data_IF_430068523098
#
_entry.id   IF_430068523098
#
_cell.length_a   1.000
_cell.length_b   1.000
_cell.length_c   1.000
_cell.angle_alpha   90.00
_cell.angle_beta   90.00
_cell.angle_gamma   90.00
#
_symmetry.space_group_name_H-M   'P 1'
#
loop_
_entity.id
_entity.type
_entity.pdbx_description
1 polymer ?
#
# COMPACT_ATOMS: atom_id res chain seq x y z
N UNK A 1 18.50 22.10 -0.05
CA UNK A 1 18.85 20.75 0.22
C UNK A 1 18.04 20.27 -0.31
N UNK A 2 18.87 19.19 -0.73
CA UNK A 2 17.40 17.91 -1.75
C UNK A 2 17.32 17.09 -0.51
N UNK A 3 15.55 16.49 -0.20
CA UNK A 3 15.78 15.42 0.38
C UNK A 3 16.13 14.17 -0.01
N UNK A 4 17.01 13.30 0.49
CA UNK A 4 17.72 12.51 0.05
C UNK A 4 16.52 10.74 0.32
N UNK A 5 15.11 11.00 0.63
CA UNK A 5 14.50 9.49 0.59
C UNK A 5 13.05 9.74 -0.39
N UNK A 6 13.31 10.30 -1.40
CA UNK A 6 12.71 10.07 -2.10
C UNK A 6 12.51 8.90 -2.76
N UNK A 7 12.58 7.32 -1.98
CA UNK A 7 12.37 6.50 -2.72
C UNK A 7 10.72 6.01 -2.60
N UNK A 8 9.91 5.18 -3.83
CA UNK A 8 8.57 5.60 -3.48
C UNK A 8 8.28 4.40 -2.66
N UNK A 9 6.93 4.46 -1.91
CA UNK A 9 6.72 3.72 -0.74
C UNK A 9 5.84 1.98 -1.38
N UNK A 10 6.60 1.24 -0.75
CA UNK A 10 6.00 -0.38 -1.30
C UNK A 10 4.59 0.13 -1.33
N UNK A 11 4.41 -1.01 -2.03
CA UNK A 11 2.71 -0.94 -2.12
C UNK A 11 1.66 -1.02 -0.93
N UNK A 12 1.70 -2.50 -0.01
CA UNK A 12 1.59 -2.52 1.11
C UNK A 12 1.43 -1.16 2.08
N UNK A 13 2.91 -0.80 1.93
CA UNK A 13 2.43 0.53 2.71
C UNK A 13 1.86 1.90 2.25
N UNK A 14 2.02 2.48 1.32
CA UNK A 14 1.32 3.38 0.65
C UNK A 14 -0.32 2.86 1.04
N UNK A 15 -0.47 1.85 1.00
CA UNK A 15 -1.96 1.51 1.24
C UNK A 15 -2.51 1.53 2.49
N UNK A 16 -1.11 1.54 3.55
CA UNK A 16 -1.50 2.05 5.07
C UNK A 16 -1.58 3.80 5.01
N UNK A 17 -0.79 4.29 4.38
CA UNK A 17 -0.99 5.40 4.13
C UNK A 17 -2.46 6.52 4.34
N UNK A 18 -3.45 5.79 2.66
CA UNK A 18 -4.23 6.06 2.42
C UNK A 18 -5.09 5.56 3.84
N UNK A 19 -4.92 4.32 4.16
CA UNK A 19 -5.95 3.91 5.11
C UNK A 19 -5.47 4.86 6.54
N UNK A 20 -4.76 5.43 7.20
CA UNK A 20 -4.75 6.29 7.90
C UNK A 20 -5.38 7.25 8.02
N UNK A 21 -5.80 7.88 6.43
CA UNK A 21 -6.16 9.09 5.91
C UNK A 21 -7.82 8.75 6.16
N UNK A 22 -8.36 7.57 5.75
CA UNK A 22 -9.31 7.10 6.42
C UNK A 22 -9.79 6.59 7.70
N UNK A 23 -9.14 6.44 8.57
CA UNK A 23 -9.19 6.02 9.97
C UNK A 23 -10.19 6.56 10.55
N UNK A 24 -10.19 7.93 10.68
CA UNK A 24 -10.65 8.82 11.49
C UNK A 24 -10.62 8.50 13.23
N UNK A 25 -11.23 7.89 13.96
CA UNK A 25 -11.29 7.59 15.25
C UNK A 25 -10.93 5.97 15.40
N UNK A 26 -11.06 5.43 14.11
CA UNK A 26 -10.91 4.05 13.88
C UNK A 26 -9.58 3.63 13.54
N UNK A 27 -9.68 2.39 13.68
CA UNK A 27 -8.34 1.64 12.96
C UNK A 27 -8.12 1.52 11.81
N UNK A 28 -7.11 1.69 11.28
CA UNK A 28 -6.80 1.91 9.77
C UNK A 28 -7.15 -0.04 9.73
N UNK A 29 -6.80 -0.39 10.06
CA UNK A 29 -7.77 -2.14 9.34
C UNK A 29 -9.22 -1.90 9.72
N UNK A 30 -9.65 -1.11 9.79
CA UNK A 30 -11.03 -0.78 9.68
C UNK A 30 -11.92 0.09 8.66
N UNK A 31 -10.98 0.04 7.57
CA UNK A 31 -11.36 1.43 6.75
C UNK A 31 -11.68 0.49 5.50
N UNK A 32 -12.46 1.19 4.53
CA UNK A 32 -12.40 0.72 3.00
C UNK A 32 -11.43 0.23 2.65
N UNK A 33 -10.54 0.79 2.30
CA UNK A 33 -9.40 0.59 1.79
C UNK A 33 -8.97 -0.61 2.24
N UNK A 34 -8.37 -0.98 3.72
CA UNK A 34 -7.99 -1.92 5.01
C UNK A 34 -8.54 -3.28 3.85
N UNK A 35 -9.91 -3.20 3.70
CA UNK A 35 -10.88 -4.84 3.45
C UNK A 35 -10.90 -4.75 2.20
N UNK A 36 -10.35 -3.85 1.16
CA UNK A 36 -10.08 -4.02 0.16
C UNK A 36 -8.96 -4.74 -0.20
N UNK A 37 -7.97 -4.31 0.23
CA UNK A 37 -6.29 -4.75 0.09
C UNK A 37 -6.00 -6.37 0.82
N UNK A 38 -7.13 -6.83 1.87
CA UNK A 38 -7.55 -8.00 2.89
C UNK A 38 -8.44 -8.86 1.74
N UNK A 39 -9.17 -8.46 0.84
CA UNK A 39 -9.93 -9.40 -0.24
C UNK A 39 -8.31 -9.47 -1.60
N UNK A 40 -7.58 -8.62 -1.95
CA UNK A 40 -6.68 -8.96 -2.46
C UNK A 40 -5.61 -9.99 -1.98
N UNK A 41 -5.32 -9.63 -1.19
CA UNK A 41 -4.70 -10.76 -0.14
C UNK A 41 -4.73 -12.33 0.03
N UNK A 42 -6.46 -12.47 -0.42
CA UNK A 42 -7.10 -13.77 0.17
C UNK A 42 -7.03 -14.21 -1.33
N UNK A 43 -6.93 -13.13 -2.78
CA UNK A 43 -7.27 -13.82 -3.91
C UNK A 43 -6.95 -15.25 -4.40
N UNK A 44 -7.88 -16.21 -4.73
CA UNK A 44 -7.23 -17.38 -5.14
C UNK A 44 -6.23 -17.56 -6.81
N UNK A 45 -6.88 -16.26 -7.24
CA UNK A 45 -6.49 -16.62 -8.41
C UNK A 45 -5.83 -14.74 -9.30
N UNK A 46 -4.60 -15.46 -10.09
CA UNK A 46 -4.19 -14.05 -10.47
C UNK A 46 -5.10 -12.79 -11.11
N UNK A 47 -5.97 -13.17 -11.71
CA UNK A 47 -6.80 -12.27 -11.87
C UNK A 47 -7.87 -12.03 -11.46
N UNK A 48 -8.13 -12.90 -9.66
CA UNK A 48 -9.67 -11.91 -8.95
C UNK A 48 -7.68 -10.48 -8.05
N UNK A 49 -7.11 -11.43 -8.01
CA UNK A 49 -5.79 -10.29 -7.62
C UNK A 49 -6.07 -8.87 -7.74
N UNK A 50 -5.44 -8.65 -9.33
CA UNK A 50 -5.52 -8.15 -10.29
C UNK A 50 -6.99 -6.96 -10.14
N UNK A 51 -7.76 -7.35 -9.92
CA UNK A 51 -9.19 -6.84 -9.94
C UNK A 51 -9.09 -6.24 -8.64
N UNK A 52 -8.54 -6.40 -7.42
CA UNK A 52 -8.50 -5.77 -6.37
C UNK A 52 -7.15 -4.92 -6.56
N UNK A 53 -5.97 -4.54 -6.79
CA UNK A 53 -4.74 -4.24 -7.42
C UNK A 53 -5.13 -2.76 -7.93
N UNK A 54 -6.38 -3.04 -8.75
CA UNK A 54 -6.48 -1.62 -9.93
C UNK A 54 -7.48 -0.70 -9.16
N UNK A 55 -8.47 -1.26 -8.47
CA UNK A 55 -8.81 -0.49 -7.30
C UNK A 55 -8.58 0.05 -6.36
N UNK A 56 -7.05 -0.74 -5.52
CA UNK A 56 -6.26 -0.01 -4.73
C UNK A 56 -5.50 0.81 -5.20
N UNK A 57 -4.81 0.77 -6.47
CA UNK A 57 -3.67 1.77 -7.67
C UNK A 57 -4.43 2.69 -7.64
N UNK A 58 -5.75 2.60 -8.10
CA UNK A 58 -6.69 4.14 -8.42
C UNK A 58 -6.99 4.97 -7.13
N UNK A 59 -7.50 4.58 -5.83
CA UNK A 59 -7.48 5.32 -4.74
C UNK A 59 -5.91 5.56 -4.13
N UNK A 60 -5.07 5.04 -4.54
CA UNK A 60 -3.55 5.98 -4.34
C UNK A 60 -3.62 7.36 -5.20
N UNK A 61 -3.47 6.77 -6.21
CA UNK A 61 -3.41 7.66 -7.51
C UNK A 61 -4.44 9.29 -7.02
N UNK A 62 -5.93 8.24 -6.48
CA UNK A 62 -6.83 9.89 -6.19
C UNK A 62 -6.05 10.37 -4.94
N UNK A 63 -5.07 9.98 -3.89
CA UNK A 63 -4.95 10.22 -3.17
C UNK A 63 -3.48 11.09 -2.98
N UNK A 64 -2.68 10.77 -4.07
CA UNK A 64 -1.36 11.61 -4.47
C UNK A 64 -0.45 10.75 -3.81
N UNK A 65 -0.30 9.54 -3.21
CA UNK A 65 0.19 8.99 -3.30
C UNK A 65 1.49 7.72 -3.87
N UNK A 66 2.25 8.07 -3.96
CA UNK A 66 3.42 7.30 -4.58
C UNK A 66 3.66 5.72 -3.98
N UNK A 67 3.85 4.92 -5.23
CA UNK A 67 4.29 3.64 -4.81
C UNK A 67 5.52 2.99 -5.91
N UNK A 68 6.09 2.26 -4.93
CA UNK A 68 7.04 1.44 -5.98
C UNK A 68 6.82 0.16 -6.76
N UNK A 69 6.62 0.76 -8.06
CA UNK A 69 5.63 -0.09 -9.37
C UNK A 69 6.84 -1.04 -9.44
N UNK A 70 7.96 -0.72 -9.59
CA UNK A 70 9.20 -1.77 -9.95
C UNK A 70 8.80 -2.62 -8.64
N UNK A 71 9.08 -2.56 -7.32
CA UNK A 71 8.80 -3.51 -6.38
C UNK A 71 7.62 -4.23 -6.64
N UNK A 72 6.35 -3.20 -6.87
CA UNK A 72 5.13 -4.03 -6.88
C UNK A 72 4.86 -5.16 -8.32
N UNK A 73 5.34 -5.06 -9.65
CA UNK A 73 5.94 -5.64 -10.03
C UNK A 73 6.73 -7.01 -10.19
N UNK A 74 7.75 -6.82 -9.19
CA UNK A 74 8.57 -7.96 -8.90
C UNK A 74 7.75 -8.88 -8.29
N UNK A 75 7.05 -8.45 -7.20
CA UNK A 75 5.68 -9.26 -6.47
C UNK A 75 4.80 -9.61 -7.28
N UNK A 76 4.58 -9.37 -8.06
CA UNK A 76 3.44 -9.47 -8.82
C UNK A 76 3.56 -10.86 -9.99
N UNK A 77 5.16 -10.51 -10.38
CA UNK A 77 6.18 -11.66 -11.12
C UNK A 77 6.23 -13.02 -10.09
N UNK A 78 6.57 -13.13 -9.07
CA UNK A 78 6.94 -13.86 -8.01
C UNK A 78 5.49 -14.98 -7.49
N UNK A 79 4.73 -13.63 -7.49
CA UNK A 79 3.32 -14.52 -6.77
C UNK A 79 2.12 -15.58 -8.13
N UNK A 80 2.99 -15.35 -9.19
CA UNK A 80 2.25 -16.44 -10.15
C UNK A 80 3.06 -17.97 -9.99
N UNK A 81 3.88 -18.12 -9.46
CA UNK A 81 4.54 -19.45 -8.40
C UNK A 81 3.32 -19.35 -7.09
N UNK A 82 2.48 -20.90 -7.30
CA UNK A 82 1.87 -20.87 -5.81
C UNK A 82 2.38 -21.35 -4.76
N UNK A 83 3.88 -21.76 -5.03
CA UNK A 83 4.72 -21.94 -3.71
C UNK A 83 5.07 -20.36 -3.25
N UNK A 84 5.26 -19.56 -4.10
CA UNK A 84 5.60 -18.11 -3.18
C UNK A 84 4.44 -17.20 -3.05
N UNK A 85 3.43 -17.69 -2.85
CA UNK A 85 2.22 -16.63 -3.21
C UNK A 85 1.94 -16.24 -1.70
N UNK A 86 2.48 -17.15 -0.65
CA UNK A 86 2.28 -16.77 0.81
C UNK A 86 3.04 -15.99 1.33
N UNK A 87 4.62 -15.99 0.17
CA UNK A 87 5.96 -15.32 1.05
C UNK A 87 5.46 -13.85 0.60
N UNK A 88 4.92 -13.13 -0.26
CA UNK A 88 4.38 -12.22 -1.48
C UNK A 88 3.39 -11.98 0.08
N UNK A 89 2.37 -12.68 0.01
CA UNK A 89 1.30 -11.93 0.63
C UNK A 89 1.84 -11.60 2.45
N UNK A 90 2.47 -12.36 2.84
CA UNK A 90 3.41 -12.34 3.81
C UNK A 90 4.23 -11.01 4.54
N UNK A 91 4.66 -10.94 3.06
CA UNK A 91 5.76 -9.24 3.25
C UNK A 91 4.80 -8.37 2.82
N UNK A 92 3.48 -8.06 2.33
CA UNK A 92 2.53 -7.51 2.16
C UNK A 92 2.08 -6.58 3.67
N UNK A 93 1.38 -8.40 4.27
CA UNK A 93 1.39 -7.89 5.59
C UNK A 93 2.22 -6.95 6.50
N UNK A 94 3.44 -7.67 6.93
CA UNK A 94 4.51 -6.86 7.25
C UNK A 94 4.50 -5.53 7.21
N UNK A 95 4.72 -4.95 5.36
CA UNK A 95 4.40 -3.89 5.19
C UNK A 95 3.33 -2.72 5.61
N UNK A 96 2.37 -3.56 5.41
CA UNK A 96 1.08 -2.69 6.21
C UNK A 96 1.17 -2.42 7.34
N UNK A 97 1.26 -3.35 8.47
CA UNK A 97 1.29 -3.27 9.43
C UNK A 97 2.46 -2.07 10.46
N UNK A 98 3.61 -2.18 9.31
CA UNK A 98 4.61 -0.98 9.76
C UNK A 98 3.30 0.43 9.84
N UNK A 99 3.88 1.37 10.71
CA UNK A 99 3.31 2.75 11.46
C UNK A 99 3.26 3.32 9.98
N UNK A 100 2.56 3.99 9.34
CA UNK A 100 2.89 4.97 8.29
C UNK A 100 3.78 6.45 9.03
N UNK A 101 5.26 6.28 8.38
CA UNK A 101 5.37 7.20 8.44
C UNK A 101 5.35 8.94 8.30
N UNK A 102 4.53 9.74 9.27
CA UNK A 102 3.88 10.65 8.66
C UNK A 102 5.11 11.68 7.96
N UNK A 103 5.31 12.14 6.73
CA UNK A 103 6.27 13.07 6.53
C UNK A 103 5.25 14.22 6.68
N UNK A 104 6.32 14.47 7.95
CA UNK A 104 6.05 16.33 8.89
C UNK A 104 6.05 16.89 7.28
N UNK A 105 5.17 17.31 6.58
CA UNK A 105 5.40 19.00 6.04
C UNK A 105 5.23 19.61 6.65
N UNK A 106 6.64 20.45 7.06
CA UNK A 106 6.65 21.76 7.70
C UNK A 106 6.07 22.95 6.90
N UNK A 107 4.62 22.91 7.43
CA UNK A 107 4.53 24.28 6.84
C UNK A 107 5.05 25.42 7.55
N UNK A 108 6.28 25.71 6.93
CA UNK A 108 6.96 26.88 7.70
C UNK A 108 5.11 28.27 7.53
N UNK A 109 4.91 28.32 8.55
CA UNK A 109 4.13 30.13 8.49
C UNK A 109 5.49 31.08 9.05
N UNK A 110 5.12 31.57 7.80
CA UNK A 110 5.98 32.90 7.60
C UNK A 110 4.71 33.75 8.38
N UNK A 111 5.55 34.57 8.97
CA UNK A 111 5.28 36.02 9.75
C UNK A 111 5.16 36.70 8.78
#
# INVERSE_FOLDING_TARGET
MHDTSDRPRSFASAVRVVAEGQSGDKRAEETPIYRRFSAAVQAPTFEGLLVHLRSLISQLEAAEIPCDYAQLAADLFTWQDPRDRTSVMRNWGRQFARPAETIHTETDSDD
#
